data_IF_305470749185
#
_entry.id   IF_305470749185
#
_cell.length_a   1.000
_cell.length_b   1.000
_cell.length_c   1.000
_cell.angle_alpha   90.00
_cell.angle_beta   90.00
_cell.angle_gamma   90.00
#
_symmetry.space_group_name_H-M   'P 1'
#
loop_
_entity.id
_entity.type
_entity.pdbx_description
1 polymer ?
#
# COMPACT_ATOMS: atom_id res chain seq x y z
N UNK A 1 -19.04 -7.31 -7.92
CA UNK A 1 -19.74 -8.30 -7.16
C UNK A 1 -20.84 -9.05 -7.61
N UNK A 2 -21.03 -10.19 -7.89
CA UNK A 2 -22.23 -10.74 -8.62
C UNK A 2 -24.21 -10.49 -7.99
N UNK A 3 -24.86 -10.10 -8.29
CA UNK A 3 -26.23 -9.94 -7.44
C UNK A 3 -26.40 -10.70 -6.49
N UNK A 4 -25.91 -11.97 -6.06
CA UNK A 4 -25.99 -12.63 -5.05
C UNK A 4 -25.29 -12.46 -3.82
N UNK A 5 -24.06 -11.96 -4.23
CA UNK A 5 -22.91 -11.44 -3.01
C UNK A 5 -23.64 -10.12 -2.73
N UNK A 6 -23.89 -9.07 -3.33
CA UNK A 6 -24.79 -8.00 -2.69
C UNK A 6 -25.75 -8.07 -1.96
N UNK A 7 -26.86 -8.63 -2.61
CA UNK A 7 -28.05 -9.90 -1.40
C UNK A 7 -27.52 -9.38 0.14
N UNK A 8 -26.39 -11.10 -0.03
CA UNK A 8 -26.06 -11.32 1.48
C UNK A 8 -25.26 -10.28 1.99
N UNK A 9 -24.30 -9.15 1.44
CA UNK A 9 -23.71 -8.07 1.86
C UNK A 9 -25.29 -6.87 2.35
N UNK A 10 -26.25 -7.03 1.77
CA UNK A 10 -27.26 -6.32 2.09
C UNK A 10 -28.12 -6.66 2.97
N UNK A 11 -28.49 -7.79 3.39
CA UNK A 11 -29.04 -8.61 4.63
C UNK A 11 -27.84 -8.25 6.02
N UNK A 12 -26.37 -8.67 5.74
CA UNK A 12 -25.50 -7.67 6.76
C UNK A 12 -25.54 -6.79 7.07
N UNK A 13 -25.37 -5.96 6.16
CA UNK A 13 -25.66 -4.35 6.77
C UNK A 13 -26.91 -4.02 7.20
N UNK A 14 -28.09 -4.44 7.19
CA UNK A 14 -29.25 -4.12 7.64
C UNK A 14 -29.14 -4.67 9.19
N UNK A 15 -28.34 -5.79 9.46
CA UNK A 15 -28.93 -6.44 10.61
C UNK A 15 -27.69 -5.64 11.67
N UNK A 16 -26.48 -4.74 11.06
CA UNK A 16 -25.88 -3.66 11.65
C UNK A 16 -27.20 -2.63 12.95
N UNK A 17 -26.39 -2.30 14.02
CA UNK A 17 -26.46 -1.29 14.69
C UNK A 17 -26.87 -0.15 14.22
N UNK A 18 -27.82 0.59 14.50
CA UNK A 18 -28.85 1.96 13.48
C UNK A 18 -28.26 3.18 13.95
N UNK A 19 -26.90 2.88 14.64
CA UNK A 19 -25.79 3.83 14.45
C UNK A 19 -24.34 3.12 14.13
N UNK A 20 -24.05 3.54 13.39
CA UNK A 20 -22.79 3.00 12.48
C UNK A 20 -21.72 3.94 12.00
N UNK A 21 -21.45 4.38 12.07
CA UNK A 21 -20.43 5.80 11.72
C UNK A 21 -19.65 5.00 10.34
N UNK A 22 -19.29 4.10 9.76
CA UNK A 22 -19.11 3.21 8.85
C UNK A 22 -20.09 2.82 7.33
N UNK A 23 -21.04 3.10 7.77
CA UNK A 23 -22.30 2.49 7.02
C UNK A 23 -23.39 3.87 7.32
N UNK A 24 -23.99 4.50 6.24
CA UNK A 24 -24.94 5.18 6.19
C UNK A 24 -26.20 4.26 4.91
N UNK A 25 -27.59 4.98 5.50
CA UNK A 25 -28.57 4.09 4.55
C UNK A 25 -29.64 5.72 4.28
N UNK A 26 -29.78 5.69 3.36
CA UNK A 26 -31.06 6.78 3.14
C UNK A 26 -31.92 6.27 1.46
N UNK A 27 -33.41 6.61 1.99
CA UNK A 27 -34.19 6.38 1.06
C UNK A 27 -34.08 6.73 -0.47
N UNK A 28 -33.45 7.87 -0.67
CA UNK A 28 -33.27 8.62 -1.71
C UNK A 28 -31.88 9.69 -2.00
N UNK A 29 -31.95 9.48 -2.64
CA UNK A 29 -30.07 10.60 -3.67
C UNK A 29 -30.13 11.54 -2.54
N UNK A 30 -29.16 12.03 -2.40
CA UNK A 30 -28.58 13.41 -2.31
C UNK A 30 -27.75 14.19 -3.17
N UNK A 31 -27.56 15.31 -3.27
CA UNK A 31 -26.88 16.02 -4.10
C UNK A 31 -25.46 15.21 -4.08
N UNK A 32 -25.16 15.81 -5.68
CA UNK A 32 -23.78 15.16 -5.89
C UNK A 32 -22.96 15.78 -4.52
N UNK A 33 -22.83 16.55 -4.32
CA UNK A 33 -21.24 17.08 -2.88
C UNK A 33 -21.68 16.55 -1.78
N UNK A 34 -23.09 16.47 -1.58
CA UNK A 34 -23.20 15.29 -0.14
C UNK A 34 -22.68 14.48 -0.36
N UNK A 35 -22.85 13.61 -1.36
CA UNK A 35 -22.38 12.07 -1.68
C UNK A 35 -20.72 11.98 -0.99
N UNK A 36 -20.07 13.00 -2.31
CA UNK A 36 -19.06 13.16 -2.50
C UNK A 36 -17.92 13.13 -0.56
N UNK A 37 -18.84 14.36 0.23
CA UNK A 37 -18.31 14.40 1.34
C UNK A 37 -18.92 13.13 2.68
N UNK A 38 -20.03 12.44 2.21
CA UNK A 38 -20.30 11.14 2.65
C UNK A 38 -19.31 10.02 2.52
N UNK A 39 -18.50 10.14 1.20
CA UNK A 39 -17.77 9.19 0.70
C UNK A 39 -16.56 9.64 1.62
N UNK A 40 -15.82 10.63 2.03
CA UNK A 40 -14.53 11.26 2.80
C UNK A 40 -15.03 10.52 4.17
N UNK A 41 -16.09 10.79 4.28
CA UNK A 41 -16.53 10.45 5.90
C UNK A 41 -16.54 9.48 6.27
N UNK A 42 -17.10 7.87 5.52
CA UNK A 42 -17.33 6.85 5.68
C UNK A 42 -16.02 5.96 5.43
N UNK A 43 -15.05 6.69 4.42
CA UNK A 43 -13.73 6.20 4.22
C UNK A 43 -12.93 6.14 5.50
N UNK A 44 -12.87 7.51 6.08
CA UNK A 44 -12.20 8.37 7.50
C UNK A 44 -12.82 7.40 8.81
N UNK A 45 -14.38 7.14 8.81
CA UNK A 45 -14.55 6.37 9.65
C UNK A 45 -14.58 4.58 10.07
N UNK A 46 -14.24 4.10 8.69
CA UNK A 46 -14.26 2.85 8.48
C UNK A 46 -12.56 2.33 8.83
N UNK A 47 -11.82 3.45 8.14
CA UNK A 47 -10.45 3.56 9.38
C UNK A 47 -10.53 3.40 10.73
N UNK A 48 -10.85 4.19 11.10
CA UNK A 48 -11.19 4.27 12.36
C UNK A 48 -11.61 3.27 13.03
N UNK A 49 -12.75 2.26 12.36
CA UNK A 49 -13.32 1.43 13.71
C UNK A 49 -12.47 0.03 12.73
N UNK A 50 -11.84 0.16 12.16
CA UNK A 50 -11.49 -1.25 11.40
C UNK A 50 -11.93 -1.83 10.86
N UNK A 51 -12.96 -1.31 9.84
CA UNK A 51 -13.70 -1.89 8.87
C UNK A 51 -12.80 -2.45 7.77
N UNK A 52 -13.26 -3.16 6.71
CA UNK A 52 -12.65 -3.56 5.44
C UNK A 52 -13.04 -2.44 4.85
N UNK A 53 -14.40 -1.51 4.20
CA UNK A 53 -15.23 -0.94 3.44
C UNK A 53 -16.17 0.13 4.58
N UNK A 54 -16.09 1.17 4.07
CA UNK A 54 -17.47 1.65 4.23
C UNK A 54 -18.31 1.95 3.16
N UNK A 55 -19.85 1.78 3.47
CA UNK A 55 -20.85 1.86 2.77
C UNK A 55 -22.02 3.29 3.10
N UNK A 56 -22.44 3.34 1.81
CA UNK A 56 -23.24 4.36 1.14
C UNK A 56 -24.71 3.97 0.50
N UNK A 57 -25.66 3.75 0.89
CA UNK A 57 -26.72 2.35 0.56
C UNK A 57 -27.69 3.71 0.53
N UNK A 58 -28.34 3.27 -0.64
CA UNK A 58 -29.91 4.48 -1.52
C UNK A 58 -30.54 3.45 -1.82
N UNK A 59 -32.11 3.62 -1.48
CA UNK A 59 -33.50 2.67 -1.52
C UNK A 59 -33.43 1.94 0.06
N UNK A 60 -32.55 2.44 1.22
CA UNK A 60 -33.06 1.71 2.22
C UNK A 60 -33.10 2.92 3.67
N UNK A 61 -34.45 3.27 4.52
CA UNK A 61 -35.13 4.02 5.02
C UNK A 61 -33.72 3.77 6.63
N UNK A 62 -33.31 5.29 6.79
CA UNK A 62 -32.26 5.01 7.77
C UNK A 62 -32.68 4.32 9.25
N UNK A 63 -33.92 4.81 9.71
CA UNK A 63 -34.74 4.63 10.86
C UNK A 63 -35.19 3.41 10.85
N UNK A 64 -35.72 2.71 10.07
CA UNK A 64 -36.15 1.45 9.96
C UNK A 64 -35.59 0.05 9.20
N UNK A 65 -34.67 0.64 8.38
CA UNK A 65 -34.11 -0.55 7.55
C UNK A 65 -34.35 -1.11 6.32
N UNK A 66 -36.24 -0.30 6.22
CA UNK A 66 -37.20 -1.00 5.71
C UNK A 66 -36.71 -0.36 4.04
N UNK A 67 -36.88 -1.67 2.88
CA UNK A 67 -36.33 -1.84 1.89
C UNK A 67 -37.57 -0.15 0.97
N UNK A 68 -36.92 0.56 0.88
CA UNK A 68 -38.02 1.81 0.03
C UNK A 68 -37.94 1.63 -1.72
N UNK A 69 -36.57 1.45 -1.89
CA UNK A 69 -36.09 1.27 -2.99
C UNK A 69 -35.82 2.76 -3.59
N UNK A 70 -34.83 3.26 -4.84
CA UNK A 70 -34.47 4.01 -5.30
C UNK A 70 -34.85 4.42 -6.43
N UNK A 71 -35.14 5.27 -6.99
CA UNK A 71 -35.07 5.72 -8.94
C UNK A 71 -33.20 6.73 -8.82
N UNK A 72 -32.66 5.97 -8.42
CA UNK A 72 -31.56 6.85 -8.66
C UNK A 72 -30.15 6.17 -9.47
N UNK A 73 -29.87 6.88 -10.29
CA UNK A 73 -28.89 6.12 -11.20
C UNK A 73 -27.72 7.00 -11.09
N UNK A 74 -26.78 6.36 -10.45
CA UNK A 74 -25.38 7.15 -10.39
C UNK A 74 -24.59 7.51 -11.63
N UNK A 75 -25.15 6.10 -12.95
CA UNK A 75 -24.41 6.52 -14.10
C UNK A 75 -24.82 6.92 -14.90
N UNK A 76 -26.32 7.76 -14.77
CA UNK A 76 -26.69 8.95 -15.55
C UNK A 76 -27.09 10.21 -14.87
N UNK A 77 -26.49 10.26 -13.70
CA UNK A 77 -26.52 11.77 -12.51
C UNK A 77 -25.07 12.33 -13.33
N UNK A 78 -25.25 14.00 -13.16
CA UNK A 78 -24.19 14.92 -13.70
C UNK A 78 -23.84 15.72 -12.76
N UNK A 79 -22.67 15.48 -12.67
CA UNK A 79 -22.01 16.52 -11.56
C UNK A 79 -21.59 17.88 -11.60
N UNK A 80 -21.04 18.46 -11.23
CA UNK A 80 -20.62 19.81 -11.06
C UNK A 80 -19.57 19.61 -12.34
N UNK A 81 -19.56 21.18 -13.69
CA UNK A 81 -18.81 20.80 -14.23
C UNK A 81 -19.18 20.01 -15.51
N UNK A 82 -20.52 19.93 -15.67
CA UNK A 82 -21.30 18.73 -16.45
C UNK A 82 -20.38 17.49 -16.74
N UNK A 83 -19.84 16.73 -16.21
CA UNK A 83 -18.91 16.05 -15.60
C UNK A 83 -20.36 14.50 -15.39
N UNK A 84 -19.81 13.37 -15.68
CA UNK A 84 -20.61 12.31 -15.27
C UNK A 84 -20.65 12.35 -13.74
N UNK A 85 -21.31 11.98 -12.39
CA UNK A 85 -20.94 11.76 -10.98
C UNK A 85 -19.62 10.87 -10.97
N UNK A 86 -19.69 9.78 -10.99
CA UNK A 86 -19.05 8.81 -10.85
C UNK A 86 -17.57 9.26 -11.30
N UNK A 87 -17.11 10.16 -12.01
CA UNK A 87 -16.05 10.60 -12.44
C UNK A 87 -15.73 11.54 -11.34
N UNK A 88 -16.83 12.40 -11.67
CA UNK A 88 -16.56 14.20 -10.67
C UNK A 88 -16.76 13.54 -9.27
N UNK A 89 -17.05 12.70 -8.33
CA UNK A 89 -16.51 11.82 -7.23
C UNK A 89 -15.11 11.76 -7.09
N UNK A 90 -15.09 10.65 -8.01
CA UNK A 90 -13.22 10.53 -7.87
C UNK A 90 -12.36 11.23 -7.82
N UNK A 91 -12.54 12.88 -9.00
CA UNK A 91 -11.60 13.41 -8.77
C UNK A 91 -11.80 14.56 -7.56
N UNK A 92 -13.14 14.34 -6.57
CA UNK A 92 -13.07 15.35 -5.73
C UNK A 92 -12.41 14.30 -4.45
N UNK A 93 -11.68 13.15 -4.57
CA UNK A 93 -11.46 12.29 -3.65
C UNK A 93 -10.20 12.51 -3.48
N UNK A 94 -9.72 13.09 -2.24
CA UNK A 94 -7.67 12.88 -1.96
C UNK A 94 -7.62 12.32 -0.63
N UNK A 95 -6.55 10.92 -0.95
CA UNK A 95 -5.85 10.22 -2.13
C UNK A 95 -7.28 9.74 -2.50
N UNK A 96 -6.62 8.99 -3.67
CA UNK A 96 -7.79 8.41 -5.02
C UNK A 96 -8.00 6.96 -4.82
N UNK A 97 -8.50 6.47 -3.25
CA UNK A 97 -8.83 5.51 -2.84
C UNK A 97 -9.43 4.17 -3.56
N UNK A 98 -10.26 4.88 -4.66
CA UNK A 98 -11.29 4.08 -5.58
C UNK A 98 -12.95 3.77 -4.89
N UNK A 99 -13.80 3.86 -5.06
CA UNK A 99 -14.87 3.28 -5.02
C UNK A 99 -15.32 2.90 -5.91
N UNK A 100 -16.41 1.50 -5.51
CA UNK A 100 -17.59 1.02 -6.16
C UNK A 100 -18.90 1.29 -6.55
N UNK A 101 -19.53 0.91 -7.24
CA UNK A 101 -20.75 1.41 -7.73
C UNK A 101 -21.54 0.15 -7.63
N UNK A 102 -22.92 -0.11 -6.84
CA UNK A 102 -23.33 -0.98 -7.38
C UNK A 102 -24.56 -0.94 -7.19
N UNK A 103 -25.62 -1.94 -8.53
CA UNK A 103 -26.84 -1.16 -8.81
C UNK A 103 -27.80 -2.59 -8.64
N UNK A 104 -28.39 -2.84 -7.50
CA UNK A 104 -29.06 -4.66 -7.82
C UNK A 104 -30.38 -4.31 -7.53
N UNK A 105 -31.36 -5.38 -7.55
CA UNK A 105 -32.71 -5.60 -7.19
C UNK A 105 -32.57 -6.41 -5.97
N UNK A 106 -33.54 -5.77 -4.65
CA UNK A 106 -33.15 -6.43 -3.46
C UNK A 106 -34.70 -6.44 -3.09
N UNK A 107 -35.14 -7.07 -2.64
CA UNK A 107 -36.51 -7.66 -2.09
C UNK A 107 -37.70 -6.94 -3.30
N UNK A 108 -37.87 -7.04 -4.50
CA UNK A 108 -38.17 -6.31 -5.44
C UNK A 108 -38.46 -5.00 -5.55
N UNK A 109 -36.86 -4.20 -4.90
CA UNK A 109 -36.84 -2.81 -5.31
C UNK A 109 -35.74 -2.65 -5.25
N UNK A 110 -35.45 -1.61 -6.66
CA UNK A 110 -33.72 -0.97 -6.83
C UNK A 110 -32.75 -0.57 -5.98
N UNK A 111 -32.10 -0.70 -5.46
CA UNK A 111 -30.90 -0.13 -4.10
C UNK A 111 -29.51 -0.22 -4.67
N UNK A 112 -29.02 0.61 -4.55
CA UNK A 112 -27.91 1.45 -4.79
C UNK A 112 -27.06 1.50 -3.59
N UNK A 113 -25.32 0.46 -3.87
CA UNK A 113 -24.71 0.73 -3.19
C UNK A 113 -23.53 1.22 -3.72
N UNK A 114 -22.59 2.25 -2.58
CA UNK A 114 -21.38 3.01 -2.69
C UNK A 114 -20.56 2.28 -1.82
N UNK A 115 -19.85 1.62 -2.03
CA UNK A 115 -18.72 0.45 -1.43
C UNK A 115 -17.07 1.71 -1.54
N UNK A 116 -16.78 2.01 -0.09
CA UNK A 116 -15.08 3.27 -0.48
C UNK A 116 -14.71 2.10 0.29
N UNK A 117 -13.61 2.31 -0.15
CA UNK A 117 -12.35 1.91 0.67
C UNK A 117 -11.69 2.36 1.77
N UNK A 118 -11.19 2.31 3.00
CA UNK A 118 -11.17 3.18 4.50
C UNK A 118 -9.92 3.75 3.73
N UNK A 119 -9.89 4.56 4.66
CA UNK A 119 -8.26 4.90 4.59
C UNK A 119 -7.67 4.75 5.17
N UNK A 120 -6.19 4.87 4.59
CA UNK A 120 -4.88 4.54 4.67
C UNK A 120 -3.92 5.75 4.92
N UNK A 121 -3.01 5.69 6.12
CA UNK A 121 -2.33 6.15 6.20
C UNK A 121 -2.22 8.00 5.85
N UNK A 122 -3.49 8.55 5.65
CA UNK A 122 -3.62 9.52 5.89
C UNK A 122 -5.31 9.78 5.34
N UNK A 123 -6.19 10.69 5.95
CA UNK A 123 -7.37 11.47 5.53
C UNK A 123 -7.95 11.47 4.21
N UNK A 124 -8.97 11.19 4.46
CA UNK A 124 -9.62 11.02 3.03
C UNK A 124 -10.33 12.65 2.85
N UNK A 125 -10.23 13.65 1.78
CA UNK A 125 -10.20 14.44 1.72
C UNK A 125 -11.63 14.62 0.40
N UNK A 126 -12.57 15.67 0.25
CA UNK A 126 -13.16 15.89 -0.42
C UNK A 126 -13.22 17.24 -0.67
N UNK A 127 -12.78 17.61 -1.89
CA UNK A 127 -12.33 18.94 -2.17
C UNK A 127 -11.64 19.59 -1.34
N UNK A 128 -10.88 19.13 -0.53
CA UNK A 128 -9.79 19.51 0.25
C UNK A 128 -10.77 19.97 1.57
N UNK A 129 -11.49 19.09 1.98
CA UNK A 129 -12.20 18.57 3.23
C UNK A 129 -12.19 17.89 3.65
N UNK A 130 -11.44 17.41 4.67
CA UNK A 130 -11.58 16.09 5.30
C UNK A 130 -12.80 15.78 6.47
N UNK A 131 -13.63 14.82 6.21
CA UNK A 131 -14.74 14.41 6.87
C UNK A 131 -14.57 13.37 7.82
N UNK A 132 -15.10 13.12 9.10
CA UNK A 132 -15.74 12.01 9.77
C UNK A 132 -17.19 11.81 10.53
N UNK A 133 -17.74 10.64 10.54
CA UNK A 133 -18.47 10.34 11.09
C UNK A 133 -18.56 10.60 12.56
N UNK A 134 -19.43 11.23 13.45
CA UNK A 134 -19.62 11.14 14.92
C UNK A 134 -21.18 10.26 14.93
N UNK A 135 -20.99 9.80 15.66
CA UNK A 135 -22.79 9.20 15.75
C UNK A 135 -23.13 8.99 14.14
N UNK A 136 -24.19 9.67 14.32
CA UNK A 136 -25.04 9.61 12.96
C UNK A 136 -24.91 10.95 12.15
N UNK A 137 -23.92 12.05 12.91
CA UNK A 137 -23.22 13.37 12.13
C UNK A 137 -21.89 13.08 11.58
N UNK A 138 -21.92 13.73 9.93
CA UNK A 138 -20.96 14.43 9.71
C UNK A 138 -20.25 15.44 10.31
N UNK A 139 -18.84 15.10 10.20
CA UNK A 139 -18.47 16.42 11.18
C UNK A 139 -16.94 16.86 10.56
N UNK A 140 -16.27 17.82 10.84
CA UNK A 140 -14.48 17.88 10.08
C UNK A 140 -14.02 17.32 10.86
N UNK A 141 -13.15 16.64 10.20
CA UNK A 141 -11.84 15.84 10.73
C UNK A 141 -11.08 16.50 11.46
N UNK A 142 -10.71 17.83 11.52
CA UNK A 142 -9.88 19.01 11.89
C UNK A 142 -10.69 18.95 13.82
N UNK A 143 -11.92 18.96 13.65
CA UNK A 143 -12.07 19.33 14.92
C UNK A 143 -11.67 18.06 15.38
N UNK A 144 -11.33 16.85 15.34
CA UNK A 144 -10.73 15.95 16.19
C UNK A 144 -9.12 15.41 15.87
N UNK A 145 -8.62 16.09 16.25
CA UNK A 145 -7.04 15.65 16.49
C UNK A 145 -6.40 13.86 16.16
N UNK A 146 -6.61 13.95 17.44
CA UNK A 146 -7.01 12.22 18.14
C UNK A 146 -7.08 10.91 16.67
N UNK A 147 -8.48 11.66 16.04
CA UNK A 147 -8.82 10.87 15.18
C UNK A 147 -8.11 10.44 14.20
N UNK A 148 -7.51 11.89 13.67
CA UNK A 148 -7.08 12.18 12.49
C UNK A 148 -5.49 11.56 12.68
N UNK A 149 -4.62 11.44 13.92
CA UNK A 149 -3.44 10.67 14.35
C UNK A 149 -3.79 9.54 14.13
N UNK A 150 -5.03 9.11 14.48
CA UNK A 150 -5.23 7.38 14.28
C UNK A 150 -5.40 7.21 12.79
N UNK A 151 -5.78 7.58 12.15
CA UNK A 151 -5.56 7.29 10.61
C UNK A 151 -4.10 8.07 9.70
N UNK A 152 -3.59 8.65 10.03
CA UNK A 152 -2.32 8.35 9.94
C UNK A 152 -1.23 7.86 10.38
N UNK A 153 -1.64 7.20 11.96
CA UNK A 153 -0.69 6.08 12.16
C UNK A 153 -1.18 4.70 11.69
N UNK A 154 -2.13 4.68 11.33
CA UNK A 154 -3.22 2.92 10.94
C UNK A 154 -1.92 2.27 9.60
N UNK A 155 -1.24 2.63 9.15
CA UNK A 155 -0.21 2.37 8.15
C UNK A 155 -0.28 0.21 8.61
N UNK A 156 -0.91 -0.24 7.62
CA UNK A 156 -0.42 -1.42 7.70
C UNK A 156 0.88 -1.76 6.66
N UNK A 157 1.65 -2.34 7.64
CA UNK A 157 3.14 -2.23 6.91
C UNK A 157 2.99 -3.45 6.17
N UNK A 158 3.10 -3.51 4.73
CA UNK A 158 2.70 -4.09 3.83
C UNK A 158 4.04 -5.20 4.15
N UNK A 159 4.91 -4.58 4.58
CA UNK A 159 6.33 -5.42 4.47
C UNK A 159 6.20 -6.53 5.48
N UNK A 160 5.62 -6.16 6.61
CA UNK A 160 5.90 -7.30 7.65
C UNK A 160 4.42 -8.11 7.39
N UNK A 161 3.59 -8.16 6.66
CA UNK A 161 2.26 -9.20 6.18
C UNK A 161 2.93 -10.10 5.80
N UNK A 162 2.18 -11.46 5.88
CA UNK A 162 2.65 -13.02 5.73
C UNK A 162 2.24 -12.93 4.51
N UNK A 163 2.87 -13.84 3.55
CA UNK A 163 2.25 -14.29 2.21
C UNK A 163 1.81 -15.40 2.39
N UNK A 164 0.85 -15.49 2.56
CA UNK A 164 -0.17 -16.93 2.57
C UNK A 164 -0.02 -18.52 1.16
N UNK A 165 0.99 -17.33 0.53
CA UNK A 165 0.94 -18.45 -0.69
C UNK A 165 2.51 -18.71 -0.48
N UNK A 166 3.13 -18.23 -0.25
CA UNK A 166 4.93 -18.39 0.22
C UNK A 166 5.36 -19.29 0.90
N UNK A 167 6.48 -20.26 0.94
CA UNK A 167 6.97 -20.99 1.64
C UNK A 167 8.15 -20.84 1.90
N UNK A 168 9.03 -21.38 2.85
CA UNK A 168 10.53 -21.34 2.83
C UNK A 168 10.94 -21.50 0.99
N UNK A 169 10.62 -23.03 0.29
CA UNK A 169 11.30 -23.25 -0.71
C UNK A 169 10.93 -21.93 -2.02
N UNK A 170 10.53 -20.77 -1.99
CA UNK A 170 10.39 -19.75 -2.47
C UNK A 170 11.26 -18.68 -2.37
N UNK A 171 12.08 -19.21 -0.97
CA UNK A 171 13.41 -18.39 -1.05
C UNK A 171 14.93 -19.17 -1.40
N UNK A 172 15.52 -17.36 -2.09
CA UNK A 172 17.25 -17.91 -2.41
C UNK A 172 17.93 -18.67 -1.45
N UNK A 173 18.35 -19.74 -0.98
CA UNK A 173 19.37 -20.50 -0.19
C UNK A 173 20.47 -19.80 -0.22
N UNK A 174 21.33 -19.30 -1.34
CA UNK A 174 22.27 -18.15 -1.58
C UNK A 174 22.39 -16.25 -0.63
N UNK A 175 20.96 -16.41 -0.79
CA UNK A 175 20.32 -15.25 -0.55
C UNK A 175 20.53 -15.15 1.09
N UNK A 176 19.55 -16.59 1.82
CA UNK A 176 19.85 -16.61 3.18
C UNK A 176 21.34 -17.01 3.41
N UNK A 177 22.05 -17.21 3.09
CA UNK A 177 23.39 -17.50 3.50
C UNK A 177 24.42 -16.36 3.79
N UNK A 178 24.10 -15.73 2.34
CA UNK A 178 24.40 -14.00 2.52
C UNK A 178 23.83 -12.97 3.95
N UNK A 179 22.48 -13.88 4.17
CA UNK A 179 21.71 -12.37 5.29
C UNK A 179 22.50 -13.18 6.52
N UNK A 180 22.57 -14.62 6.38
CA UNK A 180 23.03 -15.02 7.88
C UNK A 180 24.54 -14.79 8.01
N UNK A 181 25.10 -14.61 7.12
CA UNK A 181 26.77 -13.77 6.90
C UNK A 181 26.64 -12.14 7.53
N UNK A 182 25.65 -11.45 6.87
CA UNK A 182 25.57 -9.97 7.03
C UNK A 182 25.05 -9.94 8.56
N UNK A 183 24.57 -10.91 9.12
CA UNK A 183 23.82 -11.18 10.58
C UNK A 183 24.42 -11.22 12.04
N UNK A 184 25.67 -12.10 11.46
CA UNK A 184 26.79 -12.49 12.24
C UNK A 184 27.69 -11.31 12.27
N UNK A 185 27.67 -10.66 11.49
CA UNK A 185 28.63 -9.33 10.89
C UNK A 185 28.36 -8.20 11.84
N UNK A 186 26.58 -8.05 11.80
CA UNK A 186 26.32 -7.28 12.84
C UNK A 186 26.30 -7.51 14.02
N UNK A 187 26.23 -8.35 14.96
CA UNK A 187 26.19 -9.15 15.68
C UNK A 187 27.92 -9.42 16.46
N UNK A 188 29.02 -9.14 15.41
CA UNK A 188 30.34 -9.77 16.16
C UNK A 188 30.71 -9.57 17.71
N UNK A 189 30.23 -8.25 18.02
CA UNK A 189 30.17 -7.68 19.26
C UNK A 189 29.91 -8.74 20.62
N UNK A 190 28.78 -10.07 20.26
CA UNK A 190 27.83 -10.37 21.16
C UNK A 190 28.09 -12.05 21.14
N UNK A 191 29.27 -12.58 21.09
CA UNK A 191 29.65 -13.91 21.04
C UNK A 191 28.57 -15.01 21.29
N UNK A 192 27.31 -15.22 22.65
CA UNK A 192 26.60 -15.70 22.19
C UNK A 192 25.48 -15.80 21.80
N UNK A 193 25.42 -14.82 20.69
CA UNK A 193 24.55 -14.57 19.73
C UNK A 193 24.94 -15.45 18.51
N UNK A 194 26.08 -15.21 17.90
CA UNK A 194 26.96 -15.81 17.30
C UNK A 194 26.74 -17.48 17.42
N UNK A 195 26.93 -18.21 18.50
CA UNK A 195 26.82 -19.36 18.93
C UNK A 195 25.21 -19.74 18.55
N UNK A 196 24.37 -19.06 19.08
CA UNK A 196 23.12 -19.38 18.56
C UNK A 196 22.60 -19.42 17.53
N UNK A 197 23.59 -18.38 16.39
CA UNK A 197 23.12 -18.69 15.47
C UNK A 197 24.02 -19.35 14.70
N UNK A 198 24.57 -20.14 15.04
CA UNK A 198 25.03 -21.55 14.33
C UNK A 198 23.98 -22.68 14.31
N UNK A 199 23.21 -22.69 15.10
CA UNK A 199 22.06 -23.95 15.72
C UNK A 199 20.81 -23.34 15.08
N UNK A 200 20.65 -22.33 14.61
CA UNK A 200 19.65 -22.13 13.92
C UNK A 200 19.29 -22.28 12.58
N UNK A 201 18.15 -22.95 12.21
CA UNK A 201 17.56 -23.75 11.08
C UNK A 201 17.42 -22.71 10.69
N UNK A 202 17.07 -22.40 9.12
CA UNK A 202 16.06 -21.35 8.26
C UNK A 202 14.76 -21.28 8.85
N UNK A 203 14.03 -21.36 9.58
CA UNK A 203 12.59 -20.93 10.06
C UNK A 203 12.81 -20.23 11.32
N UNK A 204 14.25 -20.81 12.43
CA UNK A 204 14.30 -19.70 13.20
C UNK A 204 15.25 -18.57 13.05
N UNK A 205 15.90 -18.81 12.02
CA UNK A 205 16.79 -17.39 11.86
C UNK A 205 15.71 -16.66 11.01
N UNK A 206 14.79 -16.94 10.14
CA UNK A 206 13.92 -15.89 9.30
C UNK A 206 13.27 -15.13 10.39
N UNK A 207 12.85 -15.97 11.59
CA UNK A 207 11.77 -15.86 12.90
C UNK A 207 12.87 -14.86 13.74
N UNK A 208 13.79 -14.98 14.06
CA UNK A 208 14.68 -13.89 14.58
C UNK A 208 14.93 -12.80 13.67
N UNK A 209 15.19 -13.07 12.54
CA UNK A 209 15.27 -11.59 11.71
C UNK A 209 14.17 -10.87 11.57
N UNK A 210 12.88 -11.23 12.18
CA UNK A 210 11.78 -10.66 11.55
C UNK A 210 11.55 -10.64 10.03
N UNK A 211 12.27 -11.52 9.53
CA UNK A 211 11.62 -11.76 8.13
C UNK A 211 10.48 -13.42 8.03
N UNK A 212 10.65 -14.21 9.10
CA UNK A 212 8.96 -14.43 9.13
C UNK A 212 8.11 -14.44 10.58
N UNK A 213 6.39 -14.85 10.38
CA UNK A 213 6.47 -14.74 11.39
C UNK A 213 5.60 -16.06 11.86
N UNK A 214 5.81 -16.50 12.68
CA UNK A 214 5.19 -17.87 12.89
C UNK A 214 5.76 -19.03 12.21
N UNK A 215 7.12 -18.87 11.25
CA UNK A 215 7.68 -19.91 10.49
C UNK A 215 6.67 -19.53 9.02
N UNK A 216 5.87 -18.80 9.22
CA UNK A 216 5.19 -18.17 7.84
C UNK A 216 6.31 -16.92 7.14
N UNK A 217 6.51 -16.79 5.88
CA UNK A 217 6.97 -15.86 5.04
C UNK A 217 6.50 -14.59 4.80
N UNK A 218 6.85 -13.58 4.90
CA UNK A 218 6.77 -12.27 5.18
C UNK A 218 7.27 -11.34 3.84
N UNK A 219 5.91 -10.41 3.02
CA UNK A 219 6.59 -10.08 2.24
C UNK A 219 8.05 -9.47 1.86
N UNK A 220 8.84 -8.63 3.04
CA UNK A 220 9.96 -8.14 3.41
C UNK A 220 10.33 -9.27 2.87
N UNK A 221 10.79 -10.54 3.31
CA UNK A 221 11.32 -11.84 2.99
C UNK A 221 11.90 -12.10 1.37
N UNK A 222 10.62 -12.05 0.97
CA UNK A 222 10.11 -12.66 -0.40
C UNK A 222 11.00 -11.37 -1.04
N UNK A 223 11.13 -10.67 -0.69
CA UNK A 223 11.35 -9.14 -1.82
C UNK A 223 13.29 -9.02 -1.23
N UNK A 224 13.69 -9.40 0.50
CA UNK A 224 15.02 -9.80 0.19
C UNK A 224 15.69 -10.57 -0.15
N UNK A 225 14.68 -11.73 0.18
CA UNK A 225 15.38 -13.31 0.24
C UNK A 225 14.73 -14.31 -0.83
N UNK A 226 13.38 -13.82 -1.58
CA UNK A 226 13.16 -14.59 -2.65
C UNK A 226 13.56 -15.15 -3.67
N UNK A 227 13.29 -15.99 -4.46
CA UNK A 227 13.61 -16.35 -5.51
C UNK A 227 13.23 -15.15 -6.54
N UNK A 228 13.71 -15.23 -8.33
CA UNK A 228 13.22 -14.87 -9.09
C UNK A 228 11.39 -14.86 -9.43
N UNK A 229 11.64 -16.10 -9.78
CA UNK A 229 10.42 -16.64 -10.22
C UNK A 229 8.98 -16.36 -8.94
N UNK A 230 9.45 -16.02 -7.70
CA UNK A 230 8.51 -15.68 -6.19
C UNK A 230 7.78 -14.39 -6.51
N UNK A 231 8.98 -13.88 -7.02
CA UNK A 231 8.21 -12.24 -7.61
C UNK A 231 7.14 -12.00 -7.56
N UNK A 232 6.50 -13.14 -9.07
CA UNK A 232 4.89 -13.09 -8.40
C UNK A 232 3.78 -13.18 -7.65
N UNK A 233 4.22 -13.92 -6.33
CA UNK A 233 3.51 -14.02 -5.07
C UNK A 233 3.35 -12.31 -4.27
N UNK A 234 4.33 -11.46 -4.73
CA UNK A 234 4.50 -10.18 -4.11
C UNK A 234 3.01 -9.25 -5.07
N UNK A 235 2.52 -9.78 -6.07
CA UNK A 235 1.32 -8.89 -6.94
C UNK A 235 0.42 -8.19 -6.15
N UNK A 236 -0.12 -7.18 -6.13
CA UNK A 236 -0.03 -6.30 -7.38
C UNK A 236 1.61 -5.24 -7.24
N UNK A 237 2.03 -5.53 -6.25
CA UNK A 237 3.68 -4.88 -5.97
C UNK A 237 4.91 -5.27 -6.89
N UNK A 238 5.27 -4.17 -7.32
CA UNK A 238 6.18 -4.37 -8.42
C UNK A 238 8.24 -4.67 -7.18
N UNK A 239 8.61 -5.39 -7.49
CA UNK A 239 9.62 -5.70 -6.95
C UNK A 239 10.88 -5.82 -7.67
N UNK A 240 11.11 -5.05 -8.53
CA UNK A 240 12.34 -4.34 -9.82
C UNK A 240 12.92 -3.74 -9.49
N UNK A 241 13.88 -3.87 -9.66
CA UNK A 241 15.26 -2.55 -9.90
C UNK A 241 15.48 -2.53 -11.44
N UNK A 242 15.64 -1.52 -12.35
CA UNK A 242 15.97 -1.58 -13.35
C UNK A 242 17.19 -0.41 -13.68
N UNK A 243 18.31 -0.94 -14.21
CA UNK A 243 19.40 -0.30 -14.78
C UNK A 243 19.38 0.36 -16.43
N UNK A 244 19.31 1.31 -16.69
CA UNK A 244 18.98 1.94 -18.08
C UNK A 244 20.18 2.71 -18.11
N UNK A 245 20.60 2.64 -19.22
CA UNK A 245 21.51 3.58 -20.24
C UNK A 245 21.23 4.16 -21.29
N UNK A 246 21.64 5.13 -20.90
CA UNK A 246 20.99 6.54 -21.92
C UNK A 246 21.98 7.50 -22.24
N UNK A 247 21.81 7.89 -23.90
CA UNK A 247 22.78 8.52 -24.29
C UNK A 247 22.19 10.13 -24.14
N UNK A 248 23.11 11.14 -24.58
CA UNK A 248 23.13 12.74 -24.36
C UNK A 248 21.73 13.17 -24.42
N UNK A 249 20.81 12.64 -25.87
CA UNK A 249 19.68 12.87 -25.80
C UNK A 249 19.12 12.20 -25.54
N UNK A 250 19.06 11.49 -24.41
CA UNK A 250 18.33 10.81 -23.42
C UNK A 250 17.36 9.45 -23.82
N UNK A 251 17.99 9.09 -25.14
CA UNK A 251 17.41 8.07 -25.67
C UNK A 251 17.98 6.64 -24.54
N UNK A 252 17.69 5.80 -25.01
CA UNK A 252 17.58 4.28 -23.99
C UNK A 252 18.66 3.68 -25.18
N UNK A 253 19.75 3.06 -24.32
CA UNK A 253 20.72 2.48 -25.50
C UNK A 253 21.14 1.42 -24.94
N UNK A 254 20.73 0.59 -23.49
CA UNK A 254 21.05 0.04 -23.04
C UNK A 254 20.17 -0.48 -21.76
N UNK A 255 19.28 -1.65 -21.15
CA UNK A 255 18.87 -1.49 -20.24
C UNK A 255 18.66 -2.73 -19.80
N UNK A 256 18.86 -3.29 -17.96
CA UNK A 256 18.81 -4.56 -17.34
C UNK A 256 17.66 -4.21 -16.52
N UNK A 257 16.57 -5.55 -16.49
CA UNK A 257 15.91 -5.66 -15.07
C UNK A 257 16.44 -6.67 -13.93
N UNK A 258 16.42 -6.49 -12.40
CA UNK A 258 16.26 -7.22 -11.63
C UNK A 258 15.48 -7.14 -10.64
N UNK A 259 15.13 -8.57 -10.55
CA UNK A 259 14.32 -8.82 -9.27
C UNK A 259 14.61 -9.04 -8.13
N UNK A 260 13.82 -10.00 -7.41
CA UNK A 260 14.11 -10.46 -5.84
C UNK A 260 15.31 -11.72 -6.25
N UNK A 261 16.32 -12.07 -5.59
CA UNK A 261 16.54 -11.41 -4.08
C UNK A 261 16.91 -10.29 -4.17
N UNK A 262 16.74 -9.09 -3.65
CA UNK A 262 17.20 -7.54 -3.68
C UNK A 262 18.85 -7.53 -2.45
N UNK A 263 18.67 -8.57 -2.00
CA UNK A 263 19.83 -8.18 -1.04
C UNK A 263 20.93 -9.00 -1.86
N UNK A 264 20.95 -9.41 -3.00
CA UNK A 264 22.18 -9.82 -3.77
C UNK A 264 22.41 -8.95 -4.93
N UNK A 265 21.46 -8.46 -5.11
CA UNK A 265 20.73 -7.74 -7.17
C UNK A 265 21.41 -6.81 -6.71
N UNK A 266 21.20 -5.87 -5.90
CA UNK A 266 21.97 -4.48 -5.59
C UNK A 266 23.38 -4.32 -5.57
N UNK A 267 23.99 -5.13 -5.38
CA UNK A 267 25.51 -5.22 -5.56
C UNK A 267 25.83 -5.87 -7.29
N UNK A 268 24.74 -6.44 -8.26
CA UNK A 268 24.82 -6.67 -9.68
C UNK A 268 24.50 -5.22 -10.24
N UNK A 269 23.25 -4.34 -9.96
CA UNK A 269 23.10 -2.90 -10.21
C UNK A 269 24.45 -2.45 -9.92
N UNK A 270 25.17 -1.84 -9.05
CA UNK A 270 26.49 -1.46 -8.61
C UNK A 270 27.06 -1.57 -9.45
N UNK A 271 27.40 -2.82 -9.92
CA UNK A 271 28.59 -2.87 -10.79
C UNK A 271 28.21 -3.02 -12.18
N UNK A 272 27.07 -2.45 -12.43
CA UNK A 272 26.74 -2.15 -13.60
C UNK A 272 26.57 -0.24 -13.87
N UNK A 273 27.09 0.12 -12.86
CA UNK A 273 27.04 1.75 -12.71
C UNK A 273 27.98 1.90 -13.11
N UNK A 274 28.41 2.83 -14.13
CA UNK A 274 29.73 3.25 -14.41
C UNK A 274 30.53 4.61 -13.66
N UNK A 275 31.60 3.87 -12.53
CA UNK A 275 32.34 4.97 -11.58
C UNK A 275 33.83 5.13 -12.22
N UNK A 276 33.98 6.19 -12.69
CA UNK A 276 35.23 6.56 -13.14
C UNK A 276 35.80 6.74 -12.19
N UNK A 277 37.40 6.41 -12.53
CA UNK A 277 38.54 6.89 -11.09
C UNK A 277 39.28 8.44 -11.61
N UNK A 278 39.08 8.98 -11.09
CA UNK A 278 39.51 10.59 -11.09
C UNK A 278 41.14 10.30 -10.47
N UNK A 279 41.92 11.41 -10.73
CA UNK A 279 43.23 11.68 -9.99
C UNK A 279 43.62 13.07 -9.88
N UNK A 280 43.28 13.30 -8.64
CA UNK A 280 43.48 14.96 -7.82
C UNK A 280 44.90 14.78 -7.66
N UNK A 281 45.48 15.55 -7.99
CA UNK A 281 47.13 16.16 -6.96
C UNK A 281 46.84 17.40 -6.05
N UNK A 282 46.84 16.59 -4.84
CA UNK A 282 47.00 17.84 -4.06
C UNK A 282 47.60 18.86 -3.95
N UNK A 283 47.81 20.43 -3.47
CA UNK A 283 48.66 20.94 -3.16
C UNK A 283 50.11 20.40 -2.04
N UNK A 284 51.25 20.76 -2.21
CA UNK A 284 52.27 20.05 -1.59
C UNK A 284 52.31 18.57 -1.91
N UNK A 285 51.74 18.13 -2.81
CA UNK A 285 52.48 16.15 -2.90
C UNK A 285 52.83 15.84 -4.61
N UNK A 286 53.78 16.11 -4.51
CA UNK A 286 54.14 15.29 -5.46
C UNK A 286 53.30 14.30 -6.43
N UNK A 287 52.65 13.66 -5.83
CA UNK A 287 51.89 12.06 -5.84
C UNK A 287 50.35 12.63 -6.26
N UNK A 288 49.50 11.84 -7.39
CA UNK A 288 48.43 11.95 -7.33
C UNK A 288 47.79 11.07 -6.36
N UNK A 289 46.46 11.46 -5.98
CA UNK A 289 45.52 10.37 -5.43
C UNK A 289 44.58 10.01 -6.00
N UNK A 290 44.14 8.83 -6.07
CA UNK A 290 43.01 7.86 -6.90
C UNK A 290 41.85 8.28 -6.34
N UNK A 291 41.20 8.76 -6.46
CA UNK A 291 39.31 8.96 -6.06
C UNK A 291 38.49 7.85 -7.21
N UNK A 292 37.41 7.49 -6.62
CA UNK A 292 36.39 7.48 -7.16
C UNK A 292 35.24 8.70 -7.33
N UNK A 293 34.98 8.64 -9.17
CA UNK A 293 34.23 9.91 -9.09
C UNK A 293 33.05 9.96 -7.73
N UNK A 294 32.47 8.91 -7.55
CA UNK A 294 31.48 8.59 -6.48
C UNK A 294 31.48 7.76 -5.57
N UNK A 295 31.64 7.95 -4.15
CA UNK A 295 31.54 6.63 -3.19
C UNK A 295 31.17 5.67 -3.64
N UNK A 296 31.10 4.26 -4.02
CA UNK A 296 30.23 3.11 -3.68
C UNK A 296 29.52 2.95 -2.84
N UNK A 297 29.97 3.08 -1.31
CA UNK A 297 28.93 3.15 -0.33
C UNK A 297 27.70 4.52 -0.05
N UNK A 298 27.85 5.61 -1.40
CA UNK A 298 27.03 6.81 -1.33
C UNK A 298 26.08 6.06 -2.18
N UNK A 299 26.38 5.30 -3.54
CA UNK A 299 25.38 4.97 -4.63
C UNK A 299 24.49 3.03 -3.86
N UNK A 300 25.78 2.50 -2.86
CA UNK A 300 24.66 1.17 -2.64
C UNK A 300 23.80 1.83 -1.21
N UNK A 301 24.25 2.85 -0.64
CA UNK A 301 22.94 3.54 0.22
C UNK A 301 21.70 4.35 -0.42
N UNK A 302 22.13 5.20 -1.05
CA UNK A 302 20.69 4.74 -2.09
C UNK A 302 19.89 4.07 -2.71
N UNK A 303 20.62 3.30 -3.21
CA UNK A 303 19.44 2.06 -3.60
C UNK A 303 18.83 1.34 -2.52
N UNK A 304 19.76 1.04 -1.02
CA UNK A 304 18.96 0.41 -0.11
C UNK A 304 17.72 1.29 0.54
N UNK A 305 18.37 2.88 0.49
CA UNK A 305 16.77 3.78 0.50
C UNK A 305 15.45 3.51 0.06
N UNK A 306 16.23 3.66 -1.83
CA UNK A 306 14.79 2.87 -2.61
C UNK A 306 14.05 1.99 -2.18
N UNK A 307 14.80 0.77 -1.90
CA UNK A 307 14.41 -0.88 -0.93
C UNK A 307 13.40 -0.52 -0.39
N UNK A 308 13.90 0.47 0.73
CA UNK A 308 13.48 0.42 2.22
C UNK A 308 12.81 1.25 2.57
N UNK A 309 12.20 2.09 1.55
CA UNK A 309 11.01 3.08 1.17
C UNK A 309 10.38 3.14 0.43
N UNK A 310 10.59 2.63 -0.26
CA UNK A 310 9.46 2.24 -2.11
C UNK A 310 7.91 2.32 -1.08
N UNK A 311 7.07 3.02 -1.46
CA UNK A 311 5.49 2.59 -1.47
C UNK A 311 5.39 1.10 -1.83
N UNK A 312 4.91 -0.14 -1.80
CA UNK A 312 5.21 -0.98 -2.25
C UNK A 312 3.61 -1.19 -2.88
N UNK A 313 2.69 -0.30 -2.03
CA UNK A 313 1.35 -0.21 -2.11
C UNK A 313 0.63 0.52 -3.17
N UNK A 314 1.95 1.53 -3.79
CA UNK A 314 1.43 2.35 -4.81
C UNK A 314 1.53 2.01 -5.84
N UNK A 315 1.25 0.47 -6.07
CA UNK A 315 1.86 -0.06 -7.14
C UNK A 315 2.67 0.56 -8.37
N UNK A 316 3.48 1.19 -8.16
CA UNK A 316 4.00 2.42 -9.14
C UNK A 316 5.59 1.90 -8.94
N UNK A 317 6.60 2.64 -9.75
CA UNK A 317 8.11 2.94 -9.99
C UNK A 317 8.16 3.85 -9.07
N UNK A 318 9.57 3.93 -8.48
CA UNK A 318 10.57 4.41 -8.25
C UNK A 318 11.10 5.25 -9.61
N UNK A 319 10.50 6.48 -9.77
CA UNK A 319 11.03 7.30 -11.49
C UNK A 319 12.38 8.34 -11.07
#
# INVERSE_FOLDING_TARGET
MNTADITALLDRLRAEPRESEWLEFKANCYEPQVIGEYLSALANSACLLGKPRGYLVFGIQDGTHAVVGTRFDPQAEIGQGNQLLPLWLSLGLKPKLGFEIHTCQYQGQRVVVFEVHPAFDRPVEFYGKALVRNGSSKTALTGYPDKERAIWTRRVDWSAQVCEQATLADLDPLAIAEARRQFAEKNKTKPDRLAELADWDDATFLNKAKLAVRGSVTNAALLLLGREESASLLAPAVARMSWILKNERNEELDYEHFGPPMLLNVNKVLARIRNLTVRELPDGTLFPVELTQYDPWVIREALHNCIAHQDYGLRGRIR
#
